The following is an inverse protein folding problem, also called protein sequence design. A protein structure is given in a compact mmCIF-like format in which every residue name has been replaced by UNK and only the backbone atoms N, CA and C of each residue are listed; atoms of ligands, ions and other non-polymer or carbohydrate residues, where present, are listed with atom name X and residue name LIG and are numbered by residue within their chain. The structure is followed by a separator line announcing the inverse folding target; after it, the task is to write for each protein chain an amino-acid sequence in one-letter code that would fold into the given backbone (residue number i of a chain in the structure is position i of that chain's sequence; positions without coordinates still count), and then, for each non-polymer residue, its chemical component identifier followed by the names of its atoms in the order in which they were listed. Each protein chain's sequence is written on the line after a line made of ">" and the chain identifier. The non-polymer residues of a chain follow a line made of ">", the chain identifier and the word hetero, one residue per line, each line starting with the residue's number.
data_IF_895166882219
#
_entry.id   IF_895166882219
#
_cell.length_a   1.000
_cell.length_b   1.000
_cell.length_c   1.000
_cell.angle_alpha   90.00
_cell.angle_beta   90.00
_cell.angle_gamma   90.00
#
_symmetry.space_group_name_H-M   'P 1'
#
loop_
_entity.id
_entity.type
_entity.pdbx_description
1 polymer ?
#
# COMPACT_ATOMS: atom_id res chain seq x y z
N UNK A 1 12.49 16.19 -23.90
CA UNK A 1 12.17 16.56 -22.18
C UNK A 1 12.27 15.10 -22.30
N UNK A 2 12.71 14.03 -21.36
CA UNK A 2 14.47 14.21 -20.89
C UNK A 2 14.84 12.97 -20.02
N UNK A 3 14.50 11.89 -20.09
CA UNK A 3 15.25 10.96 -19.15
C UNK A 3 15.93 10.82 -17.90
N UNK A 4 15.20 11.75 -16.69
CA UNK A 4 15.76 12.01 -15.68
C UNK A 4 15.00 10.89 -14.67
N UNK A 5 13.84 10.05 -14.63
CA UNK A 5 13.08 9.43 -13.85
C UNK A 5 13.29 7.95 -13.46
N UNK A 6 14.39 7.22 -13.83
CA UNK A 6 14.75 6.06 -13.07
C UNK A 6 16.41 6.22 -12.89
N UNK A 7 16.94 7.00 -12.73
CA UNK A 7 18.52 6.81 -12.01
C UNK A 7 18.73 7.27 -10.75
N UNK A 8 17.94 8.14 -10.47
CA UNK A 8 18.01 8.83 -8.98
C UNK A 8 17.25 8.39 -8.18
N UNK A 9 15.53 8.50 -8.35
CA UNK A 9 14.78 7.31 -7.16
C UNK A 9 15.27 6.00 -7.20
N UNK A 10 15.60 5.23 -8.49
CA UNK A 10 16.07 4.05 -8.23
C UNK A 10 17.22 3.91 -7.10
N UNK A 11 18.21 5.08 -7.38
CA UNK A 11 19.36 4.54 -6.32
C UNK A 11 18.90 5.24 -4.96
N UNK A 12 18.31 5.79 -4.55
CA UNK A 12 17.40 5.76 -3.64
C UNK A 12 16.62 4.91 -2.91
N UNK A 13 15.85 4.20 -3.76
CA UNK A 13 15.20 2.50 -3.84
C UNK A 13 15.99 1.68 -3.27
N UNK A 14 17.25 1.89 -3.49
CA UNK A 14 17.99 0.60 -4.09
C UNK A 14 18.49 0.62 -2.89
N UNK A 15 18.86 1.97 -1.82
CA UNK A 15 19.57 2.23 -0.86
C UNK A 15 18.51 1.90 0.47
N UNK A 16 16.78 2.51 0.35
CA UNK A 16 15.90 2.06 0.84
C UNK A 16 15.86 0.58 1.06
N UNK A 17 15.75 -0.37 -0.24
CA UNK A 17 15.38 -1.60 -0.29
C UNK A 17 16.68 -2.51 0.48
N UNK A 18 18.10 -1.98 0.29
CA UNK A 18 18.75 -2.18 1.34
C UNK A 18 18.76 -2.24 3.04
N UNK A 19 18.19 -1.34 3.41
CA UNK A 19 17.96 -0.73 4.59
C UNK A 19 17.02 -1.60 5.39
N UNK A 20 15.84 -1.45 4.33
CA UNK A 20 14.72 -2.29 5.55
C UNK A 20 15.26 -3.95 5.35
N UNK A 21 16.64 -4.36 4.64
CA UNK A 21 16.93 -5.75 4.33
C UNK A 21 17.70 -5.96 5.78
N UNK A 22 18.90 -4.81 6.38
CA UNK A 22 19.53 -5.03 7.58
C UNK A 22 19.29 -5.05 8.65
N UNK A 23 18.01 -4.35 8.75
CA UNK A 23 17.37 -4.44 10.17
C UNK A 23 16.59 -5.45 10.39
N UNK A 24 16.93 -6.49 9.85
CA UNK A 24 16.52 -7.56 10.72
C UNK A 24 15.79 -8.17 12.12
N UNK A 25 14.53 -7.63 12.12
CA UNK A 25 13.68 -7.78 13.18
C UNK A 25 13.10 -9.19 13.03
N UNK A 26 14.19 -10.06 13.47
CA UNK A 26 13.89 -11.40 14.42
C UNK A 26 12.43 -11.02 15.04
N UNK A 27 11.45 -12.69 14.87
CA UNK A 27 10.47 -12.63 15.68
C UNK A 27 10.89 -12.43 17.38
N UNK A 28 9.76 -11.46 18.05
CA UNK A 28 9.86 -10.92 19.25
C UNK A 28 10.60 -9.55 19.56
N UNK A 29 10.36 -8.66 19.04
CA UNK A 29 10.94 -7.42 19.79
C UNK A 29 9.45 -6.48 20.12
N UNK A 30 9.18 -6.46 21.49
CA UNK A 30 8.30 -5.96 22.07
C UNK A 30 8.35 -4.00 22.45
N UNK A 31 8.04 -3.29 21.63
CA UNK A 31 8.19 -1.89 21.80
C UNK A 31 6.26 -1.57 21.88
N UNK A 32 6.16 -1.51 23.32
CA UNK A 32 5.32 -0.52 23.22
C UNK A 32 5.74 0.82 23.91
N UNK A 33 5.63 2.22 23.96
CA UNK A 33 5.72 3.00 24.60
C UNK A 33 4.73 3.68 24.95
N UNK A 34 4.29 3.67 26.21
CA UNK A 34 2.71 4.07 26.86
C UNK A 34 3.24 5.65 26.94
N UNK A 35 2.50 6.54 26.71
CA UNK A 35 2.67 7.60 26.83
C UNK A 35 0.88 8.85 27.21
N UNK A 36 0.80 8.15 28.32
CA UNK A 36 -0.32 9.07 29.33
C UNK A 36 -1.58 9.64 28.99
N UNK A 37 -2.53 9.46 28.79
CA UNK A 37 -3.73 10.20 29.37
C UNK A 37 -4.44 9.47 30.42
N UNK A 38 -4.62 10.37 31.81
CA UNK A 38 -4.69 9.63 33.28
C UNK A 38 -6.50 9.82 32.82
N UNK A 39 -6.89 8.42 32.50
CA UNK A 39 -8.91 9.00 33.25
C UNK A 39 -8.83 7.87 34.06
N UNK A 40 -9.51 7.68 35.39
CA UNK A 40 -10.09 7.15 36.04
C UNK A 40 -11.12 6.22 36.04
N UNK A 41 -10.85 4.86 35.36
CA UNK A 41 -12.07 3.90 35.31
C UNK A 41 -12.96 4.08 37.15
N UNK A 42 -13.84 4.74 37.19
CA UNK A 42 -15.13 4.87 37.74
C UNK A 42 -16.28 4.18 36.71
N UNK A 43 -16.71 2.76 37.80
CA UNK A 43 -17.98 1.89 37.11
C UNK A 43 -18.37 2.38 35.84
N UNK A 44 -18.90 1.47 34.76
CA UNK A 44 -20.27 1.58 33.83
C UNK A 44 -19.80 0.89 32.74
N UNK A 45 -20.67 -0.07 32.80
CA UNK A 45 -20.66 -0.54 31.18
C UNK A 45 -20.83 0.50 30.01
N UNK A 46 -19.98 0.13 28.95
CA UNK A 46 -20.84 1.09 27.32
C UNK A 46 -20.47 0.00 26.47
N UNK A 47 -21.54 -1.09 25.93
CA UNK A 47 -21.27 -1.62 25.18
C UNK A 47 -21.93 -0.83 24.04
N UNK A 48 -21.08 -0.51 22.56
CA UNK A 48 -21.45 -0.09 21.51
C UNK A 48 -21.68 -0.81 20.18
N UNK A 49 -22.75 -1.34 20.21
CA UNK A 49 -23.47 -2.05 19.30
C UNK A 49 -23.25 -0.79 18.26
N UNK A 50 -22.39 -0.76 16.97
CA UNK A 50 -22.86 -0.40 15.42
C UNK A 50 -23.30 -1.77 14.91
N UNK A 51 -24.54 -1.82 14.65
CA UNK A 51 -25.15 -2.41 13.39
C UNK A 51 -25.25 -1.65 12.35
N UNK A 52 -24.27 -2.09 11.19
CA UNK A 52 -24.36 -1.35 10.01
C UNK A 52 -25.41 -1.84 9.28
N UNK A 53 -26.37 -1.25 8.30
CA UNK A 53 -27.41 -1.09 8.35
C UNK A 53 -27.17 -1.32 6.53
N UNK A 54 -26.66 -1.90 6.15
CA UNK A 54 -26.74 -2.35 4.31
C UNK A 54 -26.38 -3.70 3.97
N UNK A 55 -27.35 -4.55 4.64
CA UNK A 55 -27.75 -5.74 3.74
C UNK A 55 -29.61 -6.20 3.17
N UNK A 56 -29.46 -5.68 2.61
CA UNK A 56 -30.64 -6.21 1.59
C UNK A 56 -30.37 -5.80 0.14
N UNK A 57 -30.16 -7.02 -0.15
CA UNK A 57 -31.09 -6.91 -1.95
C UNK A 57 -30.47 -6.59 -3.30
N UNK A 58 -30.21 -6.78 -3.88
CA UNK A 58 -30.55 -7.13 -5.27
C UNK A 58 -29.74 -8.67 -5.72
N UNK A 59 -30.67 -9.90 -6.22
CA UNK A 59 -30.66 -11.03 -6.49
C UNK A 59 -29.92 -10.79 -8.14
N UNK A 60 -28.95 -11.30 -8.16
CA UNK A 60 -28.07 -11.32 -9.35
C UNK A 60 -26.97 -12.88 -9.11
N UNK A 61 -26.99 -14.18 -9.79
CA UNK A 61 -26.60 -15.18 -9.99
C UNK A 61 -25.17 -14.65 -8.35
N UNK A 62 -25.03 -15.37 -7.11
CA UNK A 62 -23.63 -16.15 -6.84
C UNK A 62 -23.43 -17.27 -6.61
N UNK A 63 -23.32 -17.53 -8.27
CA UNK A 63 -22.32 -19.21 -7.87
C UNK A 63 -21.29 -19.72 -7.88
N UNK A 64 -20.69 -19.66 -7.36
CA UNK A 64 -19.22 -20.39 -7.11
C UNK A 64 -18.23 -20.03 -5.90
N UNK A 65 -18.75 -19.62 -5.01
CA UNK A 65 -17.96 -19.05 -3.99
C UNK A 65 -17.45 -20.47 -3.17
N UNK A 66 -18.50 -21.23 -3.07
CA UNK A 66 -18.12 -22.59 -2.34
C UNK A 66 -17.55 -23.74 -2.88
N UNK A 67 -17.02 -23.34 -4.29
CA UNK A 67 -16.11 -24.42 -4.72
C UNK A 67 -14.67 -23.98 -5.04
N UNK A 68 -14.34 -22.69 -4.08
CA UNK A 68 -12.82 -22.36 -4.52
C UNK A 68 -12.72 -21.97 -2.99
N UNK A 69 -13.20 -22.11 -2.08
CA UNK A 69 -11.93 -22.33 -0.42
C UNK A 69 -11.54 -23.30 -0.31
N UNK A 70 -11.63 -24.30 -1.13
CA UNK A 70 -10.81 -25.10 -0.76
C UNK A 70 -9.02 -24.78 -1.11
N UNK A 71 -9.27 -24.05 -2.90
CA UNK A 71 -8.11 -23.84 -2.95
C UNK A 71 -7.78 -22.81 -2.99
N UNK A 72 -8.28 -21.81 -2.34
CA UNK A 72 -7.89 -20.30 -2.04
C UNK A 72 -7.30 -20.80 -0.72
N UNK A 73 -7.26 -21.50 0.47
CA UNK A 73 -6.47 -21.86 1.46
C UNK A 73 -5.27 -22.82 0.94
N UNK A 74 -5.50 -23.18 0.24
CA UNK A 74 -4.27 -24.33 -0.60
C UNK A 74 -2.83 -23.11 -0.70
N UNK A 75 -3.43 -22.65 -1.79
CA UNK A 75 -2.59 -21.08 -1.93
C UNK A 75 -2.36 -20.63 -1.46
N UNK A 76 -3.31 -20.08 0.14
CA UNK A 76 -2.62 -19.10 1.07
C UNK A 76 -1.83 -19.66 1.28
N UNK A 77 -1.66 -21.18 1.85
CA UNK A 77 -0.61 -21.60 2.82
C UNK A 77 0.85 -21.82 2.32
N UNK A 78 0.69 -22.27 0.66
CA UNK A 78 1.88 -21.61 -0.29
C UNK A 78 2.93 -20.72 -0.55
N UNK A 79 1.66 -19.19 -0.15
CA UNK A 79 2.08 -17.99 -0.21
C UNK A 79 2.90 -17.94 1.43
N UNK A 80 4.30 -18.13 1.88
CA UNK A 80 4.66 -17.35 2.93
C UNK A 80 5.80 -16.24 2.60
N UNK A 81 5.18 -15.34 3.68
CA UNK A 81 6.23 -13.87 2.94
C UNK A 81 6.61 -13.56 1.93
N UNK A 82 7.53 -13.11 1.40
CA UNK A 82 8.04 -12.31 -0.11
C UNK A 82 8.09 -13.60 -1.09
N UNK A 83 7.12 -13.36 -2.13
CA UNK A 83 7.32 -14.52 -3.41
C UNK A 83 8.24 -14.25 -4.11
N UNK A 84 8.79 -14.56 -4.81
CA UNK A 84 9.56 -14.57 -5.74
C UNK A 84 8.91 -14.62 -7.27
N UNK A 85 8.83 -13.49 -8.14
CA UNK A 85 8.18 -13.81 -9.51
C UNK A 85 8.01 -15.12 -10.07
N UNK A 86 9.59 -15.83 -10.41
CA UNK A 86 9.78 -17.44 -10.67
C UNK A 86 8.65 -18.38 -9.65
N UNK A 87 8.49 -18.16 -8.88
CA UNK A 87 7.58 -19.01 -7.59
C UNK A 87 6.23 -18.32 -7.90
N UNK A 88 5.91 -17.40 -7.88
CA UNK A 88 4.21 -16.85 -8.19
C UNK A 88 4.07 -17.84 -9.61
N UNK A 89 4.77 -17.73 -10.46
CA UNK A 89 4.81 -18.06 -12.13
C UNK A 89 4.64 -19.92 -12.08
N UNK A 90 5.12 -20.58 -11.52
CA UNK A 90 5.24 -21.85 -11.14
C UNK A 90 4.30 -22.37 -10.52
N UNK A 91 3.36 -21.44 -9.52
CA UNK A 91 2.13 -21.68 -8.98
C UNK A 91 0.81 -21.76 -9.89
N UNK A 92 1.12 -20.30 -10.77
CA UNK A 92 0.17 -20.53 -11.59
C UNK A 92 -0.07 -21.72 -12.59
N UNK A 93 1.47 -22.18 -13.17
CA UNK A 93 1.73 -23.60 -14.04
C UNK A 93 0.53 -24.48 -13.33
N UNK A 94 0.77 -24.54 -12.05
CA UNK A 94 0.43 -26.04 -11.53
C UNK A 94 -1.41 -25.53 -10.96
N UNK A 95 -1.39 -24.45 -10.52
CA UNK A 95 -2.67 -23.95 -10.13
C UNK A 95 -3.17 -22.99 -11.03
N UNK A 96 -3.89 -23.19 -12.77
CA UNK A 96 -4.12 -22.30 -13.33
C UNK A 96 -5.33 -21.26 -13.04
N UNK A 97 -6.11 -21.40 -12.43
CA UNK A 97 -7.54 -21.04 -11.84
C UNK A 97 -6.84 -19.59 -10.81
N UNK A 98 -5.69 -20.00 -10.25
CA UNK A 98 -5.55 -18.86 -9.44
C UNK A 98 -5.44 -17.32 -9.88
N UNK A 99 -4.54 -17.21 -11.42
CA UNK A 99 -4.78 -15.96 -12.41
C UNK A 99 -5.88 -15.30 -12.35
N UNK A 100 -7.12 -15.72 -12.55
CA UNK A 100 -8.24 -15.52 -12.87
C UNK A 100 -9.34 -14.95 -11.46
N UNK A 101 -8.45 -16.08 -10.32
CA UNK A 101 -9.37 -15.73 -9.21
C UNK A 101 -8.68 -15.05 -8.26
N UNK A 102 -7.91 -14.73 -7.98
CA UNK A 102 -6.81 -13.77 -7.00
C UNK A 102 -7.27 -12.72 -6.69
N UNK A 103 -8.25 -12.28 -7.21
CA UNK A 103 -8.35 -10.66 -6.99
C UNK A 103 -10.02 -10.98 -6.55
N UNK A 104 -10.59 -11.93 -6.91
CA UNK A 104 -11.72 -12.25 -6.26
C UNK A 104 -11.41 -12.58 -4.52
N UNK A 105 -10.59 -13.60 -4.77
CA UNK A 105 -10.15 -14.22 -2.70
C UNK A 105 -9.73 -13.01 -2.07
N UNK A 106 -8.82 -11.86 -2.71
CA UNK A 106 -8.73 -10.47 -1.97
C UNK A 106 -9.42 -10.04 -1.45
N UNK A 107 -10.56 -9.69 -2.37
CA UNK A 107 -11.92 -8.77 -2.39
C UNK A 107 -12.19 -9.66 -0.95
N UNK A 108 -13.02 -11.22 -1.05
CA UNK A 108 -13.67 -11.94 -0.14
C UNK A 108 -12.84 -11.54 1.43
N UNK A 109 -11.22 -11.96 1.00
CA UNK A 109 -10.36 -11.69 2.66
C UNK A 109 -10.79 -10.53 3.08
N UNK A 110 -10.42 -9.28 2.61
CA UNK A 110 -10.99 -7.88 3.08
C UNK A 110 -12.52 -7.95 3.52
N UNK A 111 -13.54 -8.32 2.85
CA UNK A 111 -14.75 -8.36 3.20
C UNK A 111 -14.79 -9.05 4.66
N UNK A 112 -13.91 -10.37 5.10
CA UNK A 112 -13.90 -10.74 6.03
C UNK A 112 -13.19 -10.60 7.48
N UNK A 113 -12.24 -8.95 7.00
CA UNK A 113 -10.90 -8.75 7.63
C UNK A 113 -10.05 -9.52 7.51
N UNK A 114 -9.96 -10.08 6.71
CA UNK A 114 -8.22 -11.39 7.19
C UNK A 114 -7.10 -10.41 5.97
N UNK A 115 -6.65 -9.39 6.53
CA UNK A 115 -6.16 -8.72 6.74
C UNK A 115 -4.52 -9.06 5.88
N UNK A 116 -4.16 -9.99 6.80
CA UNK A 116 -2.49 -10.92 6.25
C UNK A 116 -3.08 -11.51 5.32
N UNK A 117 -4.20 -12.31 5.02
CA UNK A 117 -4.14 -13.22 3.80
C UNK A 117 -4.68 -11.42 2.72
N UNK A 118 -4.86 -11.19 2.89
CA UNK A 118 -4.92 -9.48 1.53
C UNK A 118 -3.41 -9.68 0.74
N UNK A 119 -2.71 -9.67 2.30
CA UNK A 119 -1.40 -9.37 1.88
C UNK A 119 -0.51 -10.39 0.98
N UNK A 120 -0.92 -11.34 1.47
CA UNK A 120 0.03 -12.63 0.77
C UNK A 120 -0.59 -12.96 -0.67
N UNK A 121 -1.96 -12.74 -0.52
CA UNK A 121 -2.46 -12.94 -2.47
C UNK A 121 -2.53 -11.61 -3.24
N UNK A 122 -2.13 -10.31 -2.46
CA UNK A 122 -1.78 -9.49 -3.26
C UNK A 122 -0.39 -9.57 -3.93
N UNK A 123 0.51 -10.07 -3.44
CA UNK A 123 2.31 -10.16 -3.42
C UNK A 123 2.11 -11.69 -4.32
N UNK A 124 1.44 -11.97 -4.23
CA UNK A 124 0.94 -13.64 -5.29
C UNK A 124 0.26 -13.08 -6.70
N UNK A 125 -0.68 -12.09 -6.57
CA UNK A 125 -1.45 -11.64 -7.85
C UNK A 125 -0.36 -10.56 -9.00
N UNK A 126 0.34 -9.55 -8.18
CA UNK A 126 1.65 -8.63 -8.49
C UNK A 126 2.23 -9.26 -9.80
N UNK A 127 3.62 -10.33 -9.64
CA UNK A 127 3.71 -10.76 -10.65
C UNK A 127 2.89 -11.38 -11.70
N UNK A 128 1.85 -12.16 -11.27
CA UNK A 128 1.23 -12.70 -12.00
C UNK A 128 0.71 -11.73 -13.12
N UNK A 129 0.49 -10.41 -12.88
CA UNK A 129 -0.58 -9.28 -13.84
C UNK A 129 -2.09 -9.53 -13.12
N UNK A 130 -2.18 -9.99 -12.49
CA UNK A 130 -3.54 -10.39 -12.03
C UNK A 130 -4.86 -9.49 -12.43
N UNK A 131 -5.89 -10.14 -13.35
CA UNK A 131 -6.48 -9.12 -13.43
C UNK A 131 -7.21 -8.41 -12.54
N UNK A 132 -7.84 -7.58 -12.35
CA UNK A 132 -8.56 -6.56 -11.67
C UNK A 132 -7.80 -6.21 -10.00
N UNK A 133 -6.75 -6.78 -9.73
CA UNK A 133 -6.02 -6.38 -8.70
C UNK A 133 -5.53 -4.95 -8.98
N UNK A 134 -5.41 -4.46 -9.95
CA UNK A 134 -5.47 -2.81 -9.09
C UNK A 134 -6.38 -2.34 -8.69
N UNK A 135 -8.17 -2.32 -9.21
CA UNK A 135 -9.18 -2.12 -8.59
C UNK A 135 -9.75 -2.61 -7.18
N UNK A 136 -9.27 -3.80 -6.89
CA UNK A 136 -9.36 -4.39 -5.73
C UNK A 136 -8.31 -3.65 -4.32
N UNK A 137 -7.14 -3.32 -5.19
CA UNK A 137 -6.59 -2.67 -4.03
C UNK A 137 -6.31 -1.26 -3.90
N UNK A 138 -6.96 -0.84 -4.90
CA UNK A 138 -7.87 0.58 -5.11
C UNK A 138 -8.83 1.13 -3.32
N UNK A 139 -9.84 -0.09 -3.73
CA UNK A 139 -11.11 -0.01 -3.19
C UNK A 139 -10.94 -0.15 -1.36
N UNK A 140 -9.49 -1.28 -1.36
CA UNK A 140 -8.69 -1.53 -0.06
C UNK A 140 -8.20 -0.40 0.62
N UNK A 141 -7.43 0.22 0.05
CA UNK A 141 -6.76 1.17 0.11
C UNK A 141 -7.45 2.72 0.21
N UNK A 142 -8.82 2.56 0.06
CA UNK A 142 -9.73 3.96 0.35
C UNK A 142 -10.06 3.69 1.68
N UNK A 143 -9.85 2.44 2.33
CA UNK A 143 -11.23 2.35 3.65
C UNK A 143 -10.18 2.58 5.03
N UNK A 144 -8.97 3.19 4.99
CA UNK A 144 -7.98 3.52 5.88
C UNK A 144 -8.02 2.35 7.04
N UNK A 145 -7.62 1.18 7.10
CA UNK A 145 -7.77 -0.07 7.71
C UNK A 145 -6.58 0.35 8.68
N UNK A 146 -6.64 -0.34 9.40
CA UNK A 146 -5.53 -0.48 11.01
C UNK A 146 -4.69 -1.47 10.51
N UNK A 147 -3.91 -1.80 10.48
CA UNK A 147 -2.90 -3.11 10.51
C UNK A 147 -2.49 -3.67 9.62
N UNK A 148 -3.49 -2.93 8.03
CA UNK A 148 -2.82 -3.83 6.99
C UNK A 148 -1.51 -2.81 6.42
N UNK A 149 -0.54 -3.53 5.99
CA UNK A 149 0.68 -2.77 5.65
C UNK A 149 -0.06 -2.06 3.92
N UNK A 150 -0.32 -0.45 4.28
CA UNK A 150 -0.38 -0.02 3.36
C UNK A 150 0.75 0.29 2.50
N UNK A 151 2.14 0.62 2.55
CA UNK A 151 3.09 0.64 2.22
C UNK A 151 3.03 -0.40 0.54
N UNK A 152 3.09 -1.33 1.40
CA UNK A 152 3.41 -3.21 0.16
C UNK A 152 2.36 -2.61 -0.89
N UNK A 153 0.79 -2.18 -0.32
CA UNK A 153 -0.18 -2.52 -1.57
C UNK A 153 0.16 -1.34 -2.33
N UNK A 154 0.14 0.28 -2.18
CA UNK A 154 1.07 0.69 -2.37
C UNK A 154 2.25 0.72 -3.46
N UNK A 155 3.33 0.19 -3.16
CA UNK A 155 4.43 -0.28 -3.93
C UNK A 155 3.86 -1.26 -5.19
N UNK A 156 2.51 -2.50 -4.72
CA UNK A 156 2.35 -3.27 -5.60
C UNK A 156 1.47 -2.14 -6.90
N UNK A 157 0.60 -1.44 -6.46
CA UNK A 157 0.03 -0.46 -7.42
C UNK A 157 0.70 0.53 -8.35
N UNK A 158 2.14 0.65 -7.88
CA UNK A 158 3.29 1.00 -8.76
C UNK A 158 3.68 0.15 -9.51
N UNK A 159 4.04 -0.80 -9.28
CA UNK A 159 4.83 -2.33 -9.85
C UNK A 159 4.03 -2.48 -11.02
N UNK A 160 2.46 -2.63 -10.52
CA UNK A 160 1.72 -3.23 -12.22
C UNK A 160 1.19 -1.69 -12.87
N UNK A 161 1.38 -0.64 -12.93
CA UNK A 161 1.39 0.58 -13.09
C UNK A 161 -0.34 0.60 -12.73
N UNK A 162 -0.82 0.48 -12.06
CA UNK A 162 -2.20 0.79 -12.01
C UNK A 162 -2.46 2.37 -12.01
N UNK A 163 -2.47 3.12 -12.87
CA UNK A 163 -2.30 4.43 -13.17
C UNK A 163 -3.75 5.12 -12.37
N UNK A 164 -4.95 4.55 -12.73
CA UNK A 164 -6.47 4.49 -11.75
C UNK A 164 -6.60 4.60 -10.70
N UNK A 165 -5.13 4.30 -9.88
CA UNK A 165 -5.48 4.16 -8.19
C UNK A 165 -4.66 6.01 -7.82
N UNK A 166 -3.95 6.71 -8.61
CA UNK A 166 -3.16 7.89 -8.62
C UNK A 166 -4.45 8.57 -7.40
N UNK A 167 -5.71 9.07 -7.58
CA UNK A 167 -6.36 10.03 -6.89
C UNK A 167 -6.41 9.30 -5.59
N UNK A 168 -6.79 7.67 -5.55
CA UNK A 168 -6.88 7.00 -4.58
C UNK A 168 -5.86 7.27 -3.33
N UNK A 169 -4.31 6.75 -4.21
CA UNK A 169 -3.09 7.01 -3.37
C UNK A 169 -3.13 8.33 -2.58
N UNK A 170 -3.33 9.24 -3.37
CA UNK A 170 -3.05 10.46 -3.08
C UNK A 170 -3.90 11.16 -1.85
N UNK A 171 -5.07 11.02 -1.77
CA UNK A 171 -6.23 11.09 -0.77
C UNK A 171 -5.95 10.23 -0.11
N UNK A 172 -5.58 9.17 0.30
CA UNK A 172 -5.48 8.29 1.67
C UNK A 172 -4.28 9.20 1.89
N UNK A 173 -3.10 9.22 1.33
CA UNK A 173 -1.88 10.15 1.84
C UNK A 173 -2.32 11.27 2.85
N UNK A 174 -3.00 12.01 2.35
CA UNK A 174 -3.53 13.46 2.70
C UNK A 174 -4.42 12.81 4.52
N UNK A 175 -4.86 11.69 4.46
CA UNK A 175 -5.08 11.51 5.50
C UNK A 175 -3.88 11.07 6.07
N UNK A 176 -3.43 10.10 5.94
CA UNK A 176 -2.26 9.63 7.12
C UNK A 176 -1.12 10.21 7.34
N UNK A 177 -0.98 11.38 6.81
CA UNK A 177 -0.04 12.42 6.59
C UNK A 177 1.58 12.54 7.70
N UNK A 178 0.43 13.07 8.97
CA UNK A 178 0.30 13.44 10.28
C UNK A 178 0.86 11.91 11.14
N UNK A 179 0.16 10.65 10.62
CA UNK A 179 1.04 9.54 11.46
C UNK A 179 1.84 8.82 10.66
N UNK A 180 2.66 9.53 9.39
CA UNK A 180 3.42 8.78 9.05
C UNK A 180 5.04 9.06 9.18
N UNK A 181 5.34 10.09 10.00
CA UNK A 181 6.68 10.71 11.08
C UNK A 181 7.01 9.54 11.59
N UNK A 182 8.62 9.89 12.06
CA UNK A 182 9.08 10.79 11.68
C UNK A 182 9.88 10.39 9.93
N UNK A 183 9.61 8.93 9.54
CA UNK A 183 10.35 9.16 8.16
C UNK A 183 9.70 8.81 7.32
N UNK A 184 8.42 9.37 7.00
CA UNK A 184 7.43 9.59 5.82
C UNK A 184 7.31 8.04 4.82
N UNK A 185 7.34 7.26 5.71
CA UNK A 185 7.51 5.99 4.40
C UNK A 185 6.60 5.60 3.52
N UNK A 186 4.79 5.82 4.16
CA UNK A 186 3.62 5.71 3.49
C UNK A 186 4.14 6.72 2.12
N UNK A 187 4.38 7.64 2.53
CA UNK A 187 4.47 9.37 1.79
C UNK A 187 5.53 9.12 0.26
N UNK A 188 6.86 8.10 0.60
CA UNK A 188 7.74 8.16 -0.09
C UNK A 188 7.22 6.89 -1.19
N UNK A 189 6.74 5.91 -0.78
CA UNK A 189 6.34 4.81 -1.44
C UNK A 189 5.05 5.54 -2.46
N UNK A 190 4.28 6.34 -2.15
CA UNK A 190 3.36 6.84 -2.40
C UNK A 190 3.89 7.69 -3.85
N UNK A 191 4.80 8.59 -3.76
CA UNK A 191 5.19 9.80 -4.23
C UNK A 191 6.48 8.48 -5.67
N UNK A 192 6.97 7.15 -4.82
CA UNK A 192 7.48 6.76 -5.96
C UNK A 192 6.07 5.53 -7.37
N UNK A 193 5.24 5.16 -6.51
CA UNK A 193 3.99 4.83 -7.18
C UNK A 193 3.47 5.61 -8.50
N UNK A 194 3.50 7.15 -7.64
CA UNK A 194 2.67 7.90 -8.64
C UNK A 194 3.58 8.42 -9.61
N UNK A 195 4.91 8.84 -9.63
CA UNK A 195 5.66 9.01 -10.61
C UNK A 195 6.30 7.71 -11.35
N UNK A 196 5.81 6.81 -11.56
CA UNK A 196 5.64 5.13 -12.13
C UNK A 196 4.23 5.09 -13.17
N UNK A 197 3.35 5.54 -12.43
CA UNK A 197 2.36 6.10 -13.51
C UNK A 197 2.38 6.67 -14.66
N UNK A 198 3.66 7.84 -14.55
CA UNK A 198 3.76 8.60 -15.84
C UNK A 198 2.20 8.95 -16.43
N UNK A 199 1.36 9.71 -15.77
CA UNK A 199 0.20 9.89 -15.99
C UNK A 199 -0.02 12.04 -15.83
N UNK A 200 -0.49 12.71 -16.37
CA UNK A 200 -0.52 14.06 -15.80
C UNK A 200 -1.14 14.14 -14.74
N UNK A 201 -2.13 13.49 -14.83
CA UNK A 201 -3.00 13.64 -13.42
C UNK A 201 -2.33 13.21 -11.71
N UNK A 202 -1.23 12.19 -12.09
CA UNK A 202 -0.13 11.65 -11.21
C UNK A 202 0.79 12.65 -11.10
N UNK A 203 1.36 13.19 -12.25
CA UNK A 203 1.69 14.73 -12.03
C UNK A 203 1.71 15.90 -11.20
N UNK A 204 -0.04 16.20 -11.68
CA UNK A 204 -1.05 17.02 -10.84
C UNK A 204 -0.67 16.50 -9.40
N UNK A 205 -1.06 15.31 -8.83
CA UNK A 205 -0.64 15.08 -7.60
C UNK A 205 0.78 15.35 -6.47
N UNK A 206 1.55 15.32 -7.41
CA UNK A 206 3.00 15.27 -7.08
C UNK A 206 3.41 16.93 -7.28
N UNK A 207 2.97 17.53 -8.21
CA UNK A 207 3.01 19.10 -7.71
C UNK A 207 2.43 19.82 -6.90
N UNK A 208 1.26 18.90 -6.41
CA UNK A 208 0.46 19.43 -5.41
C UNK A 208 1.44 18.97 -3.63
N UNK A 209 1.77 17.82 -4.08
CA UNK A 209 3.02 18.01 -3.01
C UNK A 209 4.13 18.48 -2.50
N UNK A 210 4.58 19.33 -3.48
CA UNK A 210 5.33 20.27 -3.27
C UNK A 210 5.54 21.75 -2.40
N UNK A 211 3.93 21.99 -1.95
CA UNK A 211 3.10 22.93 -1.85
C UNK A 211 3.95 22.83 -0.38
N UNK A 212 3.50 24.17 0.65
CA UNK A 212 4.19 24.86 1.69
C UNK A 212 3.60 23.60 2.83
N UNK A 213 2.08 23.46 2.28
CA UNK A 213 0.84 22.16 3.63
C UNK A 213 1.46 21.10 3.91
N UNK A 214 2.64 20.44 2.94
CA UNK A 214 2.97 19.14 2.79
C UNK A 214 4.43 19.15 4.04
N UNK A 215 4.67 17.65 4.59
CA UNK A 215 6.07 17.92 5.19
C UNK A 215 7.37 18.48 4.35
N UNK A 216 8.39 18.64 5.04
CA UNK A 216 9.38 19.16 3.75
C UNK A 216 10.94 17.72 3.46
N UNK A 217 10.42 16.93 4.33
CA UNK A 217 11.07 15.65 3.39
C UNK A 217 9.80 15.04 2.03
N UNK A 218 8.27 15.28 2.56
CA UNK A 218 7.53 14.90 1.01
C UNK A 218 7.35 15.83 0.04
N UNK A 219 7.59 16.98 0.27
CA UNK A 219 8.17 18.41 -0.12
C UNK A 219 9.30 18.09 -0.98
N UNK A 220 10.14 17.35 -0.47
CA UNK A 220 12.11 17.17 -1.08
C UNK A 220 11.42 15.99 -2.31
N UNK A 221 10.99 14.91 -1.52
CA UNK A 221 10.74 13.82 -2.70
C UNK A 221 9.51 14.25 -3.92
N UNK A 222 8.88 14.65 -3.38
CA UNK A 222 7.84 14.69 -4.82
C UNK A 222 8.43 16.01 -5.88
N UNK A 223 9.56 17.15 -5.24
CA UNK A 223 10.15 17.92 -6.22
C UNK A 223 11.06 16.62 -6.77
N UNK A 224 11.89 16.13 -6.26
CA UNK A 224 12.46 15.36 -6.90
C UNK A 224 11.85 13.92 -8.38
N UNK A 225 10.90 13.63 -7.68
CA UNK A 225 10.48 12.84 -8.65
C UNK A 225 9.96 13.50 -10.10
N UNK A 226 9.41 14.85 -9.65
CA UNK A 226 8.88 15.60 -11.39
C UNK A 226 10.71 16.27 -11.30
N UNK A 227 11.79 16.38 -10.96
CA UNK A 227 12.96 16.43 -11.45
C UNK A 227 13.10 18.37 -11.10
N UNK A 228 11.88 18.95 -10.35
CA UNK A 228 11.93 20.22 -10.19
C UNK A 228 12.33 21.19 -8.93
N UNK A 229 13.19 20.29 -8.36
CA UNK A 229 13.73 20.53 -6.65
C UNK A 229 14.75 21.58 -7.07
N UNK A 230 16.17 21.69 -7.93
CA UNK A 230 16.52 23.11 -8.35
C UNK A 230 15.58 24.17 -8.77
N UNK A 231 15.11 24.21 -9.33
CA UNK A 231 13.48 25.14 -9.79
C UNK A 231 12.97 25.95 -8.93
N UNK A 232 12.75 25.03 -8.05
CA UNK A 232 11.94 25.42 -6.55
C UNK A 232 12.73 25.68 -5.30
N UNK A 233 14.50 25.62 -5.21
CA UNK A 233 15.09 25.81 -4.82
C UNK A 233 15.05 25.69 -3.20
N UNK A 234 14.37 23.80 -3.73
CA UNK A 234 14.73 23.38 -2.55
C UNK A 234 16.54 22.89 -2.14
N UNK A 235 16.85 22.71 -0.73
CA UNK A 235 17.80 22.04 -0.23
C UNK A 235 17.55 21.00 0.31
N UNK A 236 18.09 19.72 -0.38
CA UNK A 236 17.99 18.98 0.75
C UNK A 236 18.50 18.29 1.99
N UNK A 237 19.81 18.84 2.68
CA UNK A 237 20.57 19.09 3.55
C UNK A 237 19.22 19.60 4.84
N UNK A 238 18.88 20.44 4.01
CA UNK A 238 17.77 21.27 4.75
C UNK A 238 16.75 20.79 4.91
N UNK A 239 15.79 20.13 3.96
CA UNK A 239 14.65 19.64 3.86
C UNK A 239 14.79 18.36 4.65
N UNK A 240 15.70 17.41 4.35
CA UNK A 240 15.59 16.31 5.19
C UNK A 240 16.07 16.55 6.53
N UNK A 241 16.59 17.34 7.39
CA UNK A 241 16.90 17.81 8.64
C UNK A 241 18.22 17.32 8.91
N UNK A 242 19.31 17.13 7.81
CA UNK A 242 20.59 16.34 7.81
C UNK A 242 21.73 17.39 8.26
N UNK A 243 21.20 18.41 9.26
CA UNK A 243 22.63 19.45 10.02
C UNK A 243 22.72 19.21 10.99
#
# INVERSE_FOLDING_TARGET
>A
MGKCITGRLNRQVEAFRLDCWQLGAGEDALCIPCGSVNLRCGQGLCVCQLVNPWIRKRGGLVMNSDRDAPLVDTIDSMVSGFIAPARAHDIAREYPAVVSSVAVWIRDSAAAGNWSRVERLANLAAPLAAPGLGEVLCSIIERDISGLNTEDLVEILGDIGASEAAGSIFRMLQRRIAFDKPAYWLAQKSILALSEFGTEEADEYLRDMTRSDWPDPVRWHAAVALCVEDDLGFDEDRMLGHS
#
